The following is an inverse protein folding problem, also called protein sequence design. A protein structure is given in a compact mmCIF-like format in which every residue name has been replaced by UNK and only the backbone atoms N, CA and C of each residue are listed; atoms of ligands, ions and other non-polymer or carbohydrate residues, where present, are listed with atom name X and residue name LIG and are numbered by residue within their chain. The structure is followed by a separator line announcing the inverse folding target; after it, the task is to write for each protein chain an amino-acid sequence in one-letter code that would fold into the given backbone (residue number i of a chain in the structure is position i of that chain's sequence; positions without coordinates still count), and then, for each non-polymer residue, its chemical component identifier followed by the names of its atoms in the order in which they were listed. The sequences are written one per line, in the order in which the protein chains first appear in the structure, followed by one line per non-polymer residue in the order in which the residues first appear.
data_IF_337726933444
#
_entry.id   IF_337726933444
#
_cell.length_a   1.000
_cell.length_b   1.000
_cell.length_c   1.000
_cell.angle_alpha   90.00
_cell.angle_beta   90.00
_cell.angle_gamma   90.00
#
_symmetry.space_group_name_H-M   'P 1'
#
loop_
_entity.id
_entity.type
_entity.pdbx_description
1 polymer ?
#
# COMPACT_ATOMS: atom_id res chain seq x y z
N UNK A 1 -17.93 37.12 -14.35
CA UNK A 1 -18.03 35.80 -14.87
C UNK A 1 -16.89 35.81 -15.81
N UNK A 2 -15.60 35.82 -15.67
CA UNK A 2 -14.52 34.88 -16.51
C UNK A 2 -14.62 33.35 -16.42
N UNK A 3 -15.33 32.95 -17.66
CA UNK A 3 -15.45 31.39 -17.54
C UNK A 3 -13.96 31.21 -17.37
N UNK A 4 -13.90 30.09 -16.06
CA UNK A 4 -12.42 29.30 -16.06
C UNK A 4 -12.14 28.24 -17.50
N UNK A 5 -10.92 28.81 -17.99
CA UNK A 5 -10.69 28.00 -19.54
C UNK A 5 -9.97 26.94 -18.93
N UNK A 6 -10.96 25.62 -18.62
CA UNK A 6 -10.35 24.68 -18.64
C UNK A 6 -9.57 24.06 -19.47
N UNK A 7 -8.24 23.29 -19.37
CA UNK A 7 -7.06 22.79 -20.21
C UNK A 7 -8.00 21.90 -21.11
N UNK A 8 -6.61 21.44 -21.96
CA UNK A 8 -7.50 19.54 -22.90
C UNK A 8 -7.88 18.51 -21.93
N UNK A 9 -8.82 18.03 -22.17
CA UNK A 9 -9.53 17.49 -20.93
C UNK A 9 -8.20 15.72 -22.01
N UNK A 10 -8.20 14.61 -21.11
CA UNK A 10 -7.62 13.22 -21.71
C UNK A 10 -7.52 12.15 -20.68
N UNK A 11 -8.09 11.26 -21.65
CA UNK A 11 -8.01 10.19 -20.78
C UNK A 11 -7.03 9.05 -21.06
N UNK A 12 -6.70 8.55 -20.07
CA UNK A 12 -5.06 8.12 -19.56
C UNK A 12 -5.25 6.70 -19.10
N UNK A 13 -5.00 5.82 -19.38
CA UNK A 13 -4.61 4.30 -18.26
C UNK A 13 -3.88 4.93 -17.57
N UNK A 14 -4.11 3.99 -16.18
CA UNK A 14 -3.23 3.92 -15.21
C UNK A 14 -2.18 3.28 -14.69
N UNK A 15 -0.92 3.78 -14.59
CA UNK A 15 -0.17 2.21 -14.13
C UNK A 15 0.66 2.76 -13.00
N UNK A 16 -0.59 2.51 -11.96
CA UNK A 16 0.07 2.52 -10.57
C UNK A 16 1.74 1.69 -9.85
N UNK A 17 2.76 2.39 -9.43
CA UNK A 17 3.89 2.17 -9.44
C UNK A 17 4.37 2.42 -8.21
N UNK A 18 5.09 1.34 -6.84
CA UNK A 18 5.50 1.77 -5.88
C UNK A 18 6.39 3.23 -5.65
N UNK A 19 6.16 4.13 -4.43
CA UNK A 19 6.71 4.92 -4.33
C UNK A 19 8.39 5.01 -4.94
N UNK A 20 8.80 3.86 -4.10
CA UNK A 20 10.40 3.76 -4.22
C UNK A 20 11.11 3.86 -5.59
N UNK A 21 10.19 3.58 -6.79
CA UNK A 21 10.53 3.71 -8.10
C UNK A 21 10.89 5.41 -8.49
N UNK A 22 10.45 5.90 -7.69
CA UNK A 22 10.18 7.20 -8.12
C UNK A 22 11.28 7.92 -7.19
N UNK A 23 11.87 7.50 -6.13
CA UNK A 23 13.27 7.73 -5.22
C UNK A 23 14.40 7.93 -6.27
N UNK A 24 14.82 7.46 -7.69
CA UNK A 24 15.87 7.23 -8.31
C UNK A 24 17.39 7.52 -7.45
N UNK A 25 17.67 6.57 -7.26
CA UNK A 25 19.47 6.67 -8.01
C UNK A 25 19.86 5.14 -8.84
N UNK A 26 20.54 5.91 -9.87
CA UNK A 26 21.05 4.62 -11.01
C UNK A 26 20.94 5.14 -11.83
N UNK A 27 20.92 6.14 -13.01
CA UNK A 27 20.69 5.49 -14.63
C UNK A 27 19.61 5.94 -15.11
N UNK A 28 19.02 7.02 -15.05
CA UNK A 28 18.34 7.38 -16.06
C UNK A 28 19.02 7.82 -17.25
N UNK A 29 19.08 7.48 -18.53
CA UNK A 29 20.06 7.79 -19.43
C UNK A 29 20.06 9.17 -19.96
N UNK A 30 19.02 10.09 -19.36
CA UNK A 30 18.58 11.46 -19.24
C UNK A 30 19.01 12.49 -17.96
N UNK A 31 20.23 11.44 -17.61
CA UNK A 31 20.90 12.81 -16.23
C UNK A 31 22.42 12.63 -16.40
N UNK A 32 23.15 13.32 -17.89
CA UNK A 32 24.92 13.11 -17.61
C UNK A 32 25.04 13.75 -17.23
N UNK A 33 24.67 15.43 -16.45
CA UNK A 33 24.88 16.55 -15.61
C UNK A 33 24.63 16.21 -14.45
N UNK A 34 25.24 16.00 -13.57
CA UNK A 34 25.18 15.95 -12.18
C UNK A 34 24.07 14.86 -11.26
N UNK A 35 24.49 14.00 -10.08
CA UNK A 35 23.68 13.50 -9.48
C UNK A 35 23.03 13.82 -8.54
N UNK A 36 21.98 14.63 -8.66
CA UNK A 36 21.01 15.21 -7.80
C UNK A 36 20.04 14.28 -7.79
N UNK A 37 20.17 13.85 -6.50
CA UNK A 37 18.83 12.75 -6.23
C UNK A 37 17.72 12.99 -6.14
N UNK A 38 16.69 12.60 -7.02
CA UNK A 38 15.51 13.20 -7.52
C UNK A 38 14.30 12.05 -6.74
N UNK A 39 14.58 12.30 -4.96
CA UNK A 39 13.81 11.88 -4.81
C UNK A 39 12.52 12.96 -4.67
N UNK A 40 11.20 12.61 -5.95
CA UNK A 40 10.18 12.87 -5.99
C UNK A 40 9.22 12.73 -5.15
N UNK A 41 8.63 12.00 -4.31
CA UNK A 41 8.21 11.64 -3.49
C UNK A 41 6.76 11.19 -3.91
N UNK A 42 5.93 10.86 -2.43
CA UNK A 42 4.01 10.57 -2.83
C UNK A 42 3.32 11.26 -3.97
N UNK A 43 3.86 12.78 -4.33
CA UNK A 43 3.00 13.13 -5.07
C UNK A 43 3.35 13.36 -6.67
N UNK A 44 3.82 12.25 -6.69
CA UNK A 44 5.22 12.44 -8.37
C UNK A 44 3.98 11.83 -9.36
N UNK A 45 4.01 12.01 -10.94
CA UNK A 45 3.83 11.77 -12.11
C UNK A 45 4.66 11.46 -13.32
N UNK A 46 4.42 10.32 -13.65
CA UNK A 46 5.29 10.30 -15.12
C UNK A 46 5.02 10.14 -16.25
N UNK A 47 5.16 10.65 -17.78
CA UNK A 47 4.62 10.89 -18.40
C UNK A 47 5.34 11.32 -19.32
N UNK A 48 5.05 10.78 -21.02
CA UNK A 48 6.25 11.12 -21.89
C UNK A 48 5.35 12.41 -22.73
N UNK A 49 6.52 12.58 -24.10
CA UNK A 49 6.45 14.23 -24.37
C UNK A 49 4.92 14.29 -24.88
N UNK A 50 4.61 13.02 -25.90
CA UNK A 50 3.38 13.31 -26.03
C UNK A 50 2.36 13.30 -25.32
N UNK A 51 2.30 12.60 -24.10
CA UNK A 51 1.01 12.90 -23.06
C UNK A 51 0.96 14.37 -22.77
N UNK A 52 2.17 14.89 -22.44
CA UNK A 52 2.52 16.15 -21.52
C UNK A 52 2.03 17.81 -22.53
N UNK A 53 1.82 17.24 -24.01
CA UNK A 53 1.80 17.95 -25.34
C UNK A 53 0.21 18.00 -25.17
N UNK A 54 -0.09 16.66 -25.05
CA UNK A 54 -1.67 16.61 -25.18
C UNK A 54 -2.54 17.32 -23.86
N UNK A 55 -1.79 17.16 -23.01
CA UNK A 55 -2.25 18.17 -21.86
C UNK A 55 -2.38 19.51 -21.50
N UNK A 56 -1.59 20.01 -22.64
CA UNK A 56 -1.30 21.63 -23.31
C UNK A 56 0.03 21.92 -21.67
N UNK A 57 1.02 20.97 -21.35
CA UNK A 57 1.86 21.31 -20.30
C UNK A 57 3.01 21.98 -20.87
N UNK A 58 3.37 21.65 -22.56
CA UNK A 58 4.52 21.57 -22.84
C UNK A 58 5.08 23.28 -23.31
N UNK A 59 4.33 23.88 -22.88
CA UNK A 59 4.75 25.63 -22.84
C UNK A 59 4.84 26.10 -21.62
N UNK A 60 5.15 25.38 -20.33
CA UNK A 60 5.61 25.89 -18.98
C UNK A 60 6.63 24.54 -18.29
N UNK A 61 7.43 23.85 -18.98
CA UNK A 61 7.84 22.51 -18.44
C UNK A 61 9.43 23.24 -19.11
N UNK A 62 10.47 24.08 -18.17
CA UNK A 62 11.74 24.97 -18.75
C UNK A 62 12.48 23.93 -17.82
N UNK A 63 12.45 22.37 -17.38
CA UNK A 63 12.86 21.50 -16.62
C UNK A 63 12.12 20.00 -16.79
N UNK A 64 13.14 19.23 -16.28
CA UNK A 64 12.63 17.44 -16.42
C UNK A 64 11.53 17.51 -15.08
N UNK A 65 11.57 17.93 -14.52
CA UNK A 65 10.87 18.07 -13.29
C UNK A 65 9.76 19.39 -13.21
N UNK A 66 8.37 19.37 -13.04
CA UNK A 66 8.03 20.16 -12.56
C UNK A 66 6.82 20.66 -12.52
N UNK A 67 5.78 21.22 -11.67
CA UNK A 67 4.90 21.57 -10.64
C UNK A 67 3.33 21.21 -11.93
N UNK A 68 2.67 20.85 -11.93
CA UNK A 68 1.07 21.29 -12.27
C UNK A 68 0.34 20.96 -11.19
N UNK A 69 -0.96 22.13 -11.71
CA UNK A 69 -2.60 21.56 -11.00
C UNK A 69 -3.01 20.98 -11.52
N UNK A 70 -3.31 19.22 -11.55
CA UNK A 70 -3.90 18.37 -12.23
C UNK A 70 -5.44 18.01 -11.36
N UNK A 71 -6.33 17.89 -12.54
CA UNK A 71 -7.77 17.30 -12.00
C UNK A 71 -7.73 16.14 -12.26
N UNK A 72 -8.15 15.29 -11.54
CA UNK A 72 -8.44 13.92 -11.46
C UNK A 72 -9.80 12.98 -11.81
N UNK A 73 -10.32 13.24 -12.82
CA UNK A 73 -11.36 12.66 -12.89
C UNK A 73 -11.59 11.15 -13.06
N UNK A 74 -11.89 10.18 -11.62
CA UNK A 74 -12.60 8.88 -12.35
C UNK A 74 -13.68 8.14 -12.05
N UNK A 75 -14.00 7.16 -12.87
CA UNK A 75 -15.32 6.89 -13.09
C UNK A 75 -15.55 6.02 -11.77
N UNK A 76 -16.82 6.09 -11.40
CA UNK A 76 -17.06 5.22 -10.45
C UNK A 76 -18.42 3.86 -10.71
N UNK A 77 -18.24 3.11 -10.27
CA UNK A 77 -19.15 2.30 -10.17
C UNK A 77 -19.94 2.31 -9.23
N UNK A 78 -21.70 3.17 -9.25
CA UNK A 78 -22.53 3.07 -8.76
C UNK A 78 -23.46 1.57 -8.79
N UNK A 79 -23.96 1.39 -7.30
CA UNK A 79 -25.17 0.12 -7.51
C UNK A 79 -26.39 1.08 -8.12
N UNK A 80 -26.47 2.37 -8.28
CA UNK A 80 -27.54 3.02 -9.15
C UNK A 80 -26.89 4.12 -10.06
N UNK A 81 -28.16 4.63 -11.54
CA UNK A 81 -28.05 4.57 -12.50
C UNK A 81 -27.35 6.24 -12.66
N UNK A 82 -26.52 7.31 -11.80
CA UNK A 82 -25.96 8.12 -12.17
C UNK A 82 -24.67 8.01 -11.78
N UNK A 83 -24.21 8.14 -13.32
CA UNK A 83 -22.62 8.63 -13.37
C UNK A 83 -22.23 9.64 -12.88
N UNK A 84 -21.86 9.86 -11.45
CA UNK A 84 -21.41 10.97 -11.27
C UNK A 84 -19.76 11.08 -10.95
N UNK A 85 -18.89 11.55 -11.80
CA UNK A 85 -18.02 11.71 -12.09
C UNK A 85 -17.57 12.83 -11.09
N UNK A 86 -16.27 11.83 -10.20
CA UNK A 86 -15.71 12.69 -8.92
C UNK A 86 -14.25 13.23 -9.05
N UNK A 87 -14.16 14.48 -8.78
CA UNK A 87 -13.05 15.01 -9.08
C UNK A 87 -11.84 15.24 -7.60
N UNK A 88 -10.80 15.03 -8.38
CA UNK A 88 -9.87 15.48 -7.00
C UNK A 88 -8.61 16.02 -7.59
N UNK A 89 -8.56 17.67 -7.30
CA UNK A 89 -7.82 18.52 -8.09
C UNK A 89 -6.14 18.41 -6.76
N UNK A 90 -5.20 18.51 -7.65
CA UNK A 90 -3.96 18.38 -6.94
C UNK A 90 -2.88 19.00 -7.35
N UNK A 91 -1.83 19.51 -6.85
CA UNK A 91 -0.80 19.72 -7.14
C UNK A 91 0.48 18.74 -7.24
N UNK A 92 0.72 18.20 -8.13
CA UNK A 92 2.25 17.10 -8.64
C UNK A 92 3.43 17.64 -9.59
N UNK A 93 4.12 16.68 -9.04
CA UNK A 93 5.74 16.79 -9.43
C UNK A 93 5.12 15.95 -10.98
N UNK A 94 5.37 16.31 -11.85
CA UNK A 94 5.29 15.77 -13.17
C UNK A 94 7.06 15.43 -14.24
N UNK A 95 7.16 14.86 -14.10
CA UNK A 95 8.31 14.24 -14.75
C UNK A 95 8.32 13.71 -16.13
N UNK A 96 9.04 14.18 -17.16
CA UNK A 96 9.00 13.61 -18.13
C UNK A 96 10.26 11.93 -18.67
N UNK A 97 9.37 11.38 -19.11
CA UNK A 97 10.13 9.89 -19.27
C UNK A 97 9.55 9.30 -20.62
N UNK A 98 10.41 9.20 -22.02
CA UNK A 98 10.02 8.79 -22.97
C UNK A 98 10.02 6.78 -23.05
N UNK A 99 10.34 6.53 -21.71
CA UNK A 99 9.82 5.04 -22.07
C UNK A 99 7.83 4.99 -21.63
N UNK A 100 7.62 6.08 -20.93
CA UNK A 100 6.34 5.51 -20.68
C UNK A 100 5.18 5.76 -22.17
N UNK A 101 4.71 4.89 -22.51
CA UNK A 101 3.61 4.69 -23.56
C UNK A 101 2.59 5.91 -23.44
N UNK A 102 1.87 6.14 -24.92
CA UNK A 102 1.35 7.05 -25.48
C UNK A 102 0.17 6.56 -24.99
N UNK A 103 -0.71 7.13 -24.36
CA UNK A 103 -1.78 7.35 -23.40
C UNK A 103 -1.78 6.40 -21.69
N UNK A 104 -0.96 6.13 -21.54
CA UNK A 104 -0.74 5.80 -20.63
C UNK A 104 0.65 7.23 -19.20
N UNK A 105 -0.06 7.15 -18.23
CA UNK A 105 -0.23 7.65 -17.47
C UNK A 105 0.40 6.99 -16.12
N UNK A 106 1.86 6.88 -15.54
CA UNK A 106 2.16 6.31 -14.12
C UNK A 106 2.31 7.29 -13.20
N UNK A 107 1.64 6.76 -12.13
CA UNK A 107 1.35 7.38 -10.78
C UNK A 107 2.22 6.80 -9.68
N UNK A 108 1.80 7.19 -8.70
CA UNK A 108 2.45 6.52 -7.78
C UNK A 108 1.94 5.93 -6.93
N UNK A 109 1.77 4.91 -5.89
CA UNK A 109 0.72 4.30 -5.29
C UNK A 109 -0.05 5.38 -4.50
N UNK A 110 0.81 6.01 -3.78
CA UNK A 110 0.51 6.94 -2.54
C UNK A 110 -0.40 7.81 -3.46
N UNK A 111 0.41 8.69 -4.38
CA UNK A 111 -0.62 9.66 -5.21
C UNK A 111 -2.07 9.01 -5.30
N UNK A 112 -2.24 7.79 -6.26
CA UNK A 112 -3.17 7.18 -6.35
C UNK A 112 -4.21 6.98 -5.15
N UNK A 113 -3.52 6.41 -4.37
CA UNK A 113 -4.63 6.37 -3.04
C UNK A 113 -4.97 7.25 -2.33
N UNK A 114 -4.13 8.34 -2.02
CA UNK A 114 -4.67 9.74 -1.42
C UNK A 114 -5.76 10.37 -2.51
N UNK A 115 -5.89 10.53 -4.04
CA UNK A 115 -6.76 10.85 -4.92
C UNK A 115 -7.85 10.10 -4.61
N UNK A 116 -7.99 8.83 -4.53
CA UNK A 116 -8.95 8.25 -3.68
C UNK A 116 -9.55 8.60 -2.30
N UNK A 117 -9.05 8.45 -1.42
CA UNK A 117 -9.09 9.39 0.10
C UNK A 117 -9.76 10.33 -0.27
N UNK A 118 -9.41 11.90 -1.01
CA UNK A 118 -9.91 13.04 -1.04
C UNK A 118 -11.10 13.25 -1.76
N UNK A 119 -11.56 12.06 -2.74
CA UNK A 119 -12.50 11.69 -3.51
C UNK A 119 -13.53 11.11 -2.87
N UNK A 120 -13.11 10.15 -2.01
CA UNK A 120 -14.30 9.47 -0.63
C UNK A 120 -15.12 10.59 0.08
N UNK A 121 -13.79 10.96 0.91
CA UNK A 121 -14.12 12.39 1.90
C UNK A 121 -15.39 13.20 1.23
N UNK A 122 -15.25 13.64 -0.57
CA UNK A 122 -16.47 15.22 -0.55
C UNK A 122 -17.32 14.08 -1.14
N UNK A 123 -17.38 12.64 -1.14
CA UNK A 123 -18.93 12.21 -1.53
C UNK A 123 -19.37 11.83 -0.03
N UNK A 124 -20.95 12.04 -0.56
CA UNK A 124 -22.01 12.34 0.35
C UNK A 124 -22.86 10.69 0.55
N UNK A 125 -22.60 9.96 -0.36
CA UNK A 125 -22.58 8.45 -0.57
C UNK A 125 -21.51 7.61 -0.51
N UNK A 126 -21.32 6.78 0.69
CA UNK A 126 -20.03 6.47 0.96
C UNK A 126 -19.74 5.12 0.28
N UNK A 127 -20.62 4.74 -0.62
CA UNK A 127 -20.54 3.27 -1.11
C UNK A 127 -20.30 3.09 -2.67
N UNK A 128 -18.99 3.24 -3.08
CA UNK A 128 -19.02 3.42 -4.86
C UNK A 128 -17.30 3.22 -4.69
N UNK A 129 -16.97 2.13 -5.86
CA UNK A 129 -15.94 1.53 -6.53
C UNK A 129 -15.05 2.59 -7.21
N UNK A 130 -13.95 3.10 -7.17
CA UNK A 130 -13.55 3.93 -8.17
C UNK A 130 -12.75 2.77 -9.08
N UNK A 131 -12.83 3.34 -10.68
CA UNK A 131 -12.25 2.53 -11.62
C UNK A 131 -10.77 2.91 -11.82
N UNK A 132 -10.15 1.66 -11.36
CA UNK A 132 -8.26 2.52 -11.41
C UNK A 132 -7.46 1.93 -12.85
N UNK A 133 -8.69 1.60 -13.79
CA UNK A 133 -8.22 0.96 -15.28
C UNK A 133 -7.92 2.47 -15.43
N UNK A 134 -8.11 3.67 -15.69
CA UNK A 134 -8.61 4.38 -16.67
C UNK A 134 -9.11 6.14 -15.53
N UNK A 135 -8.10 7.26 -16.13
CA UNK A 135 -8.48 8.17 -15.73
C UNK A 135 -8.43 9.46 -16.30
N UNK A 136 -9.36 10.43 -16.37
CA UNK A 136 -9.60 11.34 -17.58
C UNK A 136 -8.83 12.46 -16.26
N UNK A 137 -7.86 13.71 -17.07
CA UNK A 137 -6.81 14.15 -16.43
C UNK A 137 -7.20 15.46 -17.11
N UNK A 138 -6.98 16.27 -16.19
CA UNK A 138 -7.17 17.98 -17.21
C UNK A 138 -6.10 19.00 -16.23
N UNK A 139 -5.43 19.73 -16.86
CA UNK A 139 -4.63 20.35 -16.94
C UNK A 139 -5.17 21.96 -16.59
N UNK A 140 -5.05 22.90 -15.23
CA UNK A 140 -5.28 23.67 -14.99
C UNK A 140 -4.74 24.89 -15.55
N UNK A 141 -5.48 25.96 -15.75
CA UNK A 141 -4.60 27.39 -16.39
C UNK A 141 -4.74 28.25 -15.08
N UNK A 142 -3.27 27.79 -14.24
CA UNK A 142 -3.48 28.65 -12.89
C UNK A 142 -2.03 29.57 -13.68
N UNK A 143 -2.72 30.94 -13.70
CA UNK A 143 -2.49 32.11 -13.68
C UNK A 143 -1.72 32.28 -12.37
N UNK A 144 -0.62 31.86 -12.10
CA UNK A 144 0.62 31.97 -11.39
C UNK A 144 1.71 31.51 -11.00
N UNK A 145 2.61 31.53 -11.37
CA UNK A 145 4.16 31.06 -11.42
C UNK A 145 4.54 31.24 -9.61
N UNK A 146 3.40 31.28 -8.42
CA UNK A 146 3.88 31.32 -7.19
C UNK A 146 3.94 29.70 -6.35
N UNK A 147 5.16 29.68 -5.51
CA UNK A 147 5.25 28.17 -5.22
C UNK A 147 3.77 27.92 -3.99
N UNK A 148 3.56 26.93 -3.97
CA UNK A 148 2.34 26.59 -3.05
C UNK A 148 3.31 27.40 -1.36
N UNK A 149 1.51 27.35 -0.72
CA UNK A 149 2.31 27.97 0.57
C UNK A 149 3.38 26.60 1.55
N UNK A 150 4.07 27.48 2.41
CA UNK A 150 4.94 26.46 3.37
C UNK A 150 4.01 26.40 4.75
N UNK A 151 4.80 25.31 4.54
CA UNK A 151 4.06 25.18 6.41
C UNK A 151 5.11 24.99 7.07
N UNK A 152 4.95 25.75 8.60
CA UNK A 152 5.36 25.86 9.99
C UNK A 152 5.31 24.61 10.43
N UNK A 153 4.30 24.12 10.69
CA UNK A 153 4.03 22.60 11.60
C UNK A 153 3.40 22.06 11.09
N UNK A 154 3.48 20.44 11.01
CA UNK A 154 3.37 18.90 10.22
C UNK A 154 3.42 17.88 11.43
N UNK A 155 2.41 17.55 11.55
CA UNK A 155 1.53 16.73 12.87
C UNK A 155 1.11 15.06 11.73
N UNK A 156 2.00 14.52 12.18
CA UNK A 156 2.61 12.56 11.92
C UNK A 156 1.91 11.68 12.63
N UNK A 157 1.08 10.83 11.75
CA UNK A 157 1.08 9.48 12.75
C UNK A 157 1.67 8.63 12.02
N UNK A 158 2.41 7.55 12.69
CA UNK A 158 3.05 6.61 11.81
C UNK A 158 2.14 5.47 11.85
N UNK A 159 1.57 4.71 10.46
CA UNK A 159 0.98 3.53 10.21
C UNK A 159 2.01 2.27 10.33
N UNK A 160 1.81 1.82 11.62
CA UNK A 160 3.12 0.67 12.11
C UNK A 160 1.98 -0.67 11.52
N UNK A 161 2.85 -1.56 11.12
CA UNK A 161 2.72 -2.74 11.14
C UNK A 161 3.33 -4.02 12.00
N UNK A 162 4.20 -3.60 12.28
CA UNK A 162 4.97 -4.17 12.99
C UNK A 162 5.65 -3.24 14.67
N UNK A 163 6.27 -3.88 15.97
CA UNK A 163 6.70 -3.33 16.53
C UNK A 163 8.13 -2.60 16.92
N UNK A 164 7.77 -0.85 17.02
CA UNK A 164 8.61 -0.62 17.36
C UNK A 164 10.20 -0.45 16.45
N UNK A 165 10.30 0.53 15.33
CA UNK A 165 11.78 1.06 15.44
C UNK A 165 11.69 2.22 16.64
N UNK A 166 12.84 2.30 17.83
CA UNK A 166 13.11 3.46 18.68
C UNK A 166 12.33 4.95 17.29
N UNK A 167 12.30 5.77 18.36
CA UNK A 167 11.83 7.02 18.06
C UNK A 167 12.52 7.98 16.75
N UNK A 168 14.44 7.53 17.63
CA UNK A 168 15.90 8.00 16.95
C UNK A 168 15.47 7.80 15.17
N UNK A 169 15.60 6.12 14.90
CA UNK A 169 15.46 6.22 13.83
C UNK A 169 14.18 6.11 12.88
N UNK A 170 13.42 6.68 13.15
CA UNK A 170 12.48 7.48 12.74
C UNK A 170 12.54 8.77 12.38
N UNK A 171 12.91 9.73 13.34
CA UNK A 171 13.41 11.08 12.84
C UNK A 171 14.57 11.10 11.98
N UNK A 172 15.82 10.45 11.88
CA UNK A 172 17.17 10.39 11.31
C UNK A 172 16.37 9.92 9.38
N UNK A 173 15.32 9.10 9.41
CA UNK A 173 14.68 8.53 7.91
C UNK A 173 13.56 9.82 7.66
N UNK A 174 12.82 10.54 8.43
CA UNK A 174 11.97 11.61 7.75
C UNK A 174 12.86 12.64 7.19
N UNK A 175 14.15 12.84 8.54
CA UNK A 175 14.97 13.74 7.60
C UNK A 175 15.47 13.65 6.73
N UNK A 176 15.74 12.43 5.97
CA UNK A 176 16.39 11.95 4.93
C UNK A 176 15.14 12.40 3.55
N UNK A 177 13.98 11.86 4.19
CA UNK A 177 12.76 12.23 3.15
C UNK A 177 12.28 13.67 3.37
N UNK A 178 12.06 14.85 3.70
CA UNK A 178 12.28 16.08 3.50
C UNK A 178 13.52 16.39 3.35
N UNK A 179 14.04 15.89 2.85
CA UNK A 179 15.73 16.77 2.39
C UNK A 179 15.35 17.16 0.88
N UNK A 180 14.26 16.70 0.66
CA UNK A 180 13.63 17.70 -0.76
C UNK A 180 12.37 18.39 -0.34
N UNK A 181 12.17 19.28 -0.90
CA UNK A 181 10.35 19.88 -1.10
C UNK A 181 9.88 18.95 -1.42
N UNK A 182 8.46 19.00 -0.32
CA UNK A 182 7.56 17.60 -0.88
C UNK A 182 6.26 18.44 -0.45
N UNK A 183 4.60 18.15 -1.39
CA UNK A 183 3.84 18.61 -1.48
C UNK A 183 3.05 17.86 -0.45
N UNK A 184 2.13 17.90 0.63
CA UNK A 184 1.45 17.03 1.62
C UNK A 184 0.22 17.83 1.56
N UNK A 185 -1.25 16.98 2.11
CA UNK A 185 -2.51 17.59 2.37
C UNK A 185 -2.76 17.05 3.52
N UNK A 186 -3.70 17.72 4.39
CA UNK A 186 -4.51 16.76 5.32
C UNK A 186 -5.08 16.39 5.14
N UNK A 187 -4.73 14.55 6.09
CA UNK A 187 -4.93 13.24 5.75
C UNK A 187 -4.38 12.45 4.80
N UNK A 188 -3.27 13.29 4.24
CA UNK A 188 -2.80 12.31 2.99
C UNK A 188 -1.86 10.83 3.54
N UNK A 189 -1.74 9.42 3.20
CA UNK A 189 -0.36 8.81 3.67
C UNK A 189 0.08 8.38 2.50
N UNK A 190 1.71 8.66 3.01
CA UNK A 190 2.89 8.74 1.89
C UNK A 190 3.86 7.83 2.73
N UNK A 191 4.32 7.45 2.21
CA UNK A 191 5.56 5.99 1.99
C UNK A 191 6.89 6.54 2.42
N UNK A 192 7.61 6.09 3.23
CA UNK A 192 9.67 6.33 2.99
C UNK A 192 9.80 5.61 3.00
N UNK A 193 10.85 4.93 2.23
CA UNK A 193 11.81 3.74 2.06
C UNK A 193 12.74 3.67 2.82
N UNK A 194 13.31 2.34 3.60
CA UNK A 194 13.82 2.29 4.41
C UNK A 194 15.65 1.88 3.83
N UNK A 195 16.24 2.63 4.03
CA UNK A 195 17.81 2.25 3.02
C UNK A 195 18.36 0.95 3.88
N UNK A 196 19.08 0.35 3.17
CA UNK A 196 19.93 -0.93 3.76
C UNK A 196 21.02 -0.75 4.70
N UNK A 197 21.10 0.86 4.83
CA UNK A 197 21.77 0.99 6.60
C UNK A 197 21.05 1.10 7.68
N UNK A 198 19.97 1.51 7.34
CA UNK A 198 18.88 1.44 8.85
C UNK A 198 18.35 0.18 8.86
N UNK A 199 18.35 -0.56 7.85
CA UNK A 199 17.71 -1.96 7.96
C UNK A 199 18.91 -2.65 8.32
N UNK A 200 20.06 -2.83 8.71
CA UNK A 200 20.47 -3.37 9.64
C UNK A 200 20.94 -2.74 11.07
N UNK A 201 20.46 -1.40 11.40
CA UNK A 201 19.71 -1.50 13.09
C UNK A 201 18.44 -1.68 13.28
N UNK A 202 17.42 -1.87 12.20
CA UNK A 202 16.17 -2.54 12.33
C UNK A 202 16.12 -4.17 12.23
N UNK A 203 17.24 -4.51 11.83
CA UNK A 203 17.68 -6.30 12.00
C UNK A 203 17.17 -7.08 12.84
N UNK A 204 16.62 -6.58 13.72
CA UNK A 204 16.57 -7.44 15.06
C UNK A 204 15.37 -8.67 14.43
N UNK A 205 14.37 -8.43 14.25
CA UNK A 205 13.23 -9.34 13.56
C UNK A 205 12.56 -8.94 12.43
N UNK A 206 12.28 -7.87 11.31
CA UNK A 206 11.84 -7.90 9.97
C UNK A 206 12.36 -7.32 9.07
N UNK A 207 12.26 -7.69 8.02
CA UNK A 207 12.99 -6.46 6.92
C UNK A 207 12.01 -5.87 6.06
N UNK A 208 11.93 -4.27 7.07
CA UNK A 208 10.79 -3.63 7.10
C UNK A 208 11.76 -2.48 5.76
N UNK A 209 11.00 -2.98 4.63
CA UNK A 209 11.33 -2.01 3.45
C UNK A 209 11.04 -0.43 3.12
N UNK A 210 9.54 -0.20 4.04
CA UNK A 210 9.05 0.93 3.81
C UNK A 210 8.25 1.21 5.16
N UNK A 211 7.99 2.48 5.75
CA UNK A 211 7.81 3.05 6.91
C UNK A 211 6.30 3.75 5.77
N UNK A 212 4.95 3.91 6.27
CA UNK A 212 4.30 4.67 6.26
C UNK A 212 3.23 5.88 7.20
N UNK A 213 3.45 6.79 6.75
CA UNK A 213 2.66 8.07 7.39
C UNK A 213 1.64 8.12 6.91
N UNK A 214 0.67 9.39 8.02
CA UNK A 214 -0.27 9.78 8.34
C UNK A 214 0.23 11.03 8.44
N UNK A 215 -0.64 12.22 7.54
CA UNK A 215 -1.03 13.19 7.67
C UNK A 215 -1.97 13.93 8.51
N UNK A 216 -1.42 14.23 9.56
CA UNK A 216 -2.83 14.63 11.03
C UNK A 216 -3.67 15.74 10.88
N UNK A 217 -2.31 17.05 10.46
CA UNK A 217 -2.86 18.22 10.51
C UNK A 217 -1.34 19.01 9.97
N UNK A 218 -1.69 20.26 8.89
CA UNK A 218 -1.20 21.21 8.17
C UNK A 218 -1.19 22.31 9.02
N UNK A 219 0.09 23.19 9.44
CA UNK A 219 -0.69 24.27 9.63
C UNK A 219 0.50 25.43 8.86
N UNK A 220 0.25 26.53 8.37
CA UNK A 220 0.84 27.31 7.55
C UNK A 220 0.56 29.19 8.59
N UNK A 221 1.25 29.94 8.90
CA UNK A 221 1.40 31.15 8.24
C UNK A 221 0.54 31.59 7.72
N UNK A 222 0.86 31.63 6.49
CA UNK A 222 -0.04 31.99 5.49
C UNK A 222 -1.13 31.45 4.92
N UNK A 223 -1.73 32.34 4.34
CA UNK A 223 -2.95 31.88 4.37
C UNK A 223 -3.46 31.80 2.31
N UNK A 224 -3.32 30.80 1.99
CA UNK A 224 -3.11 30.76 0.38
C UNK A 224 -4.18 31.32 0.11
N UNK A 225 -4.03 32.64 0.01
CA UNK A 225 -5.21 33.63 -0.17
C UNK A 225 -5.62 33.52 -1.84
N UNK A 226 -4.37 32.42 -2.59
CA UNK A 226 -3.87 33.00 -4.14
C UNK A 226 -5.05 31.50 -4.86
N UNK A 227 -5.20 30.49 -3.94
CA UNK A 227 -5.80 29.09 -4.63
C UNK A 227 -7.10 29.50 -4.39
N UNK A 228 -7.87 29.44 -5.52
CA UNK A 228 -9.52 29.13 -4.39
C UNK A 228 -9.67 28.22 -3.51
N UNK A 229 -10.30 28.22 -2.22
CA UNK A 229 -10.47 27.31 -1.52
C UNK A 229 -11.11 25.76 -1.09
N UNK A 230 -10.98 25.77 -2.66
CA UNK A 230 -11.26 24.23 -3.12
C UNK A 230 -10.11 23.51 -3.98
N UNK A 231 -9.30 24.33 -3.97
CA UNK A 231 -8.11 23.19 -5.24
C UNK A 231 -6.80 22.99 -5.18
N UNK A 232 -6.27 23.62 -3.84
CA UNK A 232 -5.32 23.04 -2.84
C UNK A 232 -5.38 23.20 -1.59
N UNK A 233 -5.69 22.09 -0.55
CA UNK A 233 -5.59 22.19 0.38
C UNK A 233 -4.33 21.52 0.82
N UNK A 234 -3.18 22.03 0.35
CA UNK A 234 -1.78 20.99 1.13
C UNK A 234 -0.63 22.22 0.79
N UNK A 235 0.32 21.78 1.52
CA UNK A 235 1.33 22.56 1.96
C UNK A 235 2.92 22.16 1.40
N UNK A 236 3.62 23.13 1.06
CA UNK A 236 5.40 22.57 1.17
C UNK A 236 5.59 21.93 2.27
N UNK A 237 6.64 20.98 2.41
CA UNK A 237 7.46 20.39 3.52
C UNK A 237 8.87 20.27 3.25
N UNK A 238 9.51 20.54 3.98
CA UNK A 238 11.25 20.67 3.93
C UNK A 238 12.02 20.55 5.43
N UNK A 239 12.96 20.04 5.23
CA UNK A 239 13.51 20.25 6.72
C UNK A 239 13.49 20.99 7.98
N UNK A 240 12.75 22.63 7.48
CA UNK A 240 13.01 23.80 8.45
C UNK A 240 11.66 23.47 8.89
N UNK A 241 10.48 22.70 8.10
CA UNK A 241 9.62 22.40 9.03
C UNK A 241 9.25 21.72 10.28
N UNK A 242 8.41 21.98 11.54
CA UNK A 242 8.21 21.68 12.64
C UNK A 242 7.92 20.26 12.40
N UNK A 243 8.61 18.93 12.26
CA UNK A 243 7.46 17.65 12.86
C UNK A 243 7.18 17.53 14.06
N UNK A 244 5.86 17.03 14.17
CA UNK A 244 5.77 16.05 15.74
C UNK A 244 5.00 14.59 15.11
N UNK A 245 5.40 13.66 16.03
CA UNK A 245 4.91 12.68 15.89
C UNK A 245 3.57 12.37 16.82
N UNK A 246 2.32 11.62 16.64
CA UNK A 246 1.64 11.48 17.38
C UNK A 246 0.82 9.60 16.96
N UNK A 247 0.16 9.61 18.72
CA UNK A 247 0.05 8.51 18.54
C UNK A 247 -0.22 7.60 17.05
N UNK A 248 -0.25 6.41 16.83
CA UNK A 248 -0.49 5.79 15.82
C UNK A 248 -1.95 5.65 15.48
N UNK A 249 -2.81 6.26 14.30
CA UNK A 249 -4.13 6.30 14.09
C UNK A 249 -4.48 4.98 13.46
N UNK A 250 -5.47 4.29 13.12
CA UNK A 250 -5.65 3.44 12.38
C UNK A 250 -6.11 3.52 10.78
N UNK A 251 -6.17 2.97 9.80
CA UNK A 251 -6.54 3.54 8.37
C UNK A 251 -5.31 2.67 7.63
N UNK A 252 -6.35 2.26 6.44
CA UNK A 252 -5.45 1.72 5.40
C UNK A 252 -4.17 2.22 4.75
N UNK A 253 -3.17 1.49 4.41
CA UNK A 253 -1.98 1.53 3.41
C UNK A 253 -2.36 1.79 2.07
N UNK A 254 -1.52 2.41 1.24
CA UNK A 254 -1.21 2.31 -0.63
C UNK A 254 -1.08 0.96 -0.38
N UNK A 255 -2.54 0.45 -0.90
CA UNK A 255 -2.68 -0.96 -2.02
C UNK A 255 -1.39 -1.19 -2.72
N UNK A 256 -0.88 -2.13 -2.67
CA UNK A 256 0.52 -2.89 -3.49
C UNK A 256 0.11 -3.25 -4.73
N UNK A 257 0.54 -2.90 -6.13
CA UNK A 257 0.06 -3.83 -7.28
C UNK A 257 1.48 -4.52 -8.12
N UNK A 258 2.82 -4.31 -7.49
CA UNK A 258 3.97 -4.57 -7.92
C UNK A 258 4.83 -4.70 -6.87
N UNK A 259 5.61 -5.84 -7.29
CA UNK A 259 6.52 -6.00 -6.43
C UNK A 259 7.92 -5.08 -5.94
N UNK A 260 8.52 -4.54 -4.89
CA UNK A 260 9.47 -3.57 -4.73
C UNK A 260 10.64 -4.27 -5.07
N UNK A 261 11.20 -4.05 -6.42
CA UNK A 261 12.88 -4.93 -7.25
C UNK A 261 13.92 -4.43 -5.99
N UNK A 262 14.70 -5.27 -5.85
CA UNK A 262 16.22 -4.71 -5.67
C UNK A 262 16.73 -3.50 -6.24
N UNK A 263 16.49 -3.70 -7.71
CA UNK A 263 17.21 -2.45 -8.26
C UNK A 263 15.75 -1.73 -8.82
N UNK A 264 15.37 -0.45 -8.12
CA UNK A 264 14.47 0.51 -8.08
C UNK A 264 14.85 1.01 -9.38
N UNK A 265 14.74 0.86 -10.49
CA UNK A 265 14.40 1.68 -11.84
C UNK A 265 12.97 0.90 -12.86
N UNK A 266 12.29 1.56 -13.41
CA UNK A 266 11.41 2.21 -14.53
C UNK A 266 12.12 1.45 -15.62
N UNK A 267 13.38 1.41 -15.72
CA UNK A 267 13.60 0.75 -17.02
C UNK A 267 13.71 -1.13 -16.92
N UNK A 268 13.87 -1.80 -15.49
CA UNK A 268 13.14 -3.18 -15.00
C UNK A 268 12.05 -3.09 -15.31
N UNK A 269 11.40 -2.48 -15.27
CA UNK A 269 9.79 -2.81 -15.69
C UNK A 269 9.11 -2.84 -17.19
N UNK A 270 10.09 -3.29 -18.04
CA UNK A 270 10.56 -3.66 -19.35
C UNK A 270 9.13 -3.43 -20.16
N UNK A 271 9.01 -3.17 -21.59
CA UNK A 271 8.08 -3.02 -22.50
C UNK A 271 6.76 -4.08 -22.35
N UNK A 272 7.68 -5.53 -22.07
CA UNK A 272 7.00 -6.90 -21.94
C UNK A 272 6.30 -6.92 -20.18
N UNK A 273 6.56 -6.39 -19.82
CA UNK A 273 6.33 -6.24 -17.91
C UNK A 273 4.79 -5.00 -17.90
N UNK A 274 4.89 -4.43 -18.76
CA UNK A 274 3.84 -3.06 -18.87
C UNK A 274 2.39 -4.01 -19.53
N UNK A 275 2.80 -4.97 -20.60
CA UNK A 275 1.99 -5.53 -21.19
C UNK A 275 1.12 -6.63 -20.29
N UNK A 276 2.41 -6.97 -19.26
CA UNK A 276 1.98 -8.43 -18.02
C UNK A 276 1.19 -7.62 -17.64
N UNK A 277 1.63 -6.30 -17.17
CA UNK A 277 0.93 -5.85 -16.07
C UNK A 277 -0.64 -5.20 -16.72
N UNK A 278 -0.84 -4.86 -17.89
CA UNK A 278 -2.12 -4.71 -18.98
C UNK A 278 -2.87 -5.90 -18.38
N UNK A 279 -2.23 -7.19 -19.39
CA UNK A 279 -2.93 -8.24 -19.21
C UNK A 279 -3.32 -8.95 -17.54
N UNK A 280 -2.48 -8.85 -16.66
CA UNK A 280 -2.64 -9.91 -15.41
C UNK A 280 -3.36 -9.09 -14.16
N UNK A 281 -3.06 -7.66 -14.25
CA UNK A 281 -3.80 -6.67 -13.46
C UNK A 281 -2.73 -6.70 -12.21
N UNK A 282 -1.80 -7.25 -11.74
CA UNK A 282 -0.48 -7.27 -10.49
C UNK A 282 0.31 -8.47 -10.58
N UNK A 283 1.35 -8.41 -10.11
CA UNK A 283 2.37 -8.69 -10.22
C UNK A 283 3.03 -9.17 -8.66
N UNK A 284 1.93 -9.04 -8.10
CA UNK A 284 2.74 -9.61 -6.21
C UNK A 284 2.88 -11.14 -5.88
N UNK A 285 2.55 -12.06 -6.82
CA UNK A 285 2.92 -13.25 -6.17
C UNK A 285 3.09 -13.84 -7.73
N UNK A 286 3.77 -14.48 -7.83
CA UNK A 286 3.64 -15.80 -9.29
C UNK A 286 2.50 -15.94 -9.99
N UNK A 287 2.80 -16.33 -11.14
CA UNK A 287 1.46 -16.55 -11.89
C UNK A 287 1.44 -18.09 -11.51
N UNK A 288 1.76 -18.69 -11.41
CA UNK A 288 1.59 -20.34 -10.69
C UNK A 288 0.07 -20.17 -9.45
N UNK A 289 0.43 -19.03 -8.49
CA UNK A 289 0.17 -18.68 -7.30
C UNK A 289 -1.54 -17.84 -7.84
N UNK A 290 -1.74 -17.18 -8.91
CA UNK A 290 -2.96 -16.58 -9.04
C UNK A 290 -4.31 -16.96 -9.26
N UNK A 291 -4.43 -18.17 -8.99
CA UNK A 291 -5.87 -19.09 -8.77
C UNK A 291 -6.19 -19.24 -7.81
N UNK A 292 -5.01 -19.67 -6.67
CA UNK A 292 -5.55 -19.25 -4.68
C UNK A 292 -5.03 -17.97 -4.70
N UNK A 293 -4.18 -17.07 -5.54
CA UNK A 293 -4.65 -15.53 -4.51
C UNK A 293 -5.87 -15.26 -5.17
N UNK A 294 -6.00 -15.00 -5.93
CA UNK A 294 -7.58 -14.66 -6.14
C UNK A 294 -8.93 -15.63 -5.30
N UNK A 295 -8.55 -16.69 -4.99
CA UNK A 295 -9.26 -17.41 -4.23
C UNK A 295 -9.43 -16.40 -2.87
N UNK A 296 -8.49 -16.22 -2.44
CA UNK A 296 -8.00 -15.16 -1.06
C UNK A 296 -8.51 -13.84 -1.48
N UNK A 297 -8.72 -13.48 -2.39
CA UNK A 297 -9.15 -11.97 -2.57
C UNK A 297 -10.34 -12.09 -2.51
N UNK A 298 -11.44 -13.08 -3.25
CA UNK A 298 -12.47 -13.32 -2.87
C UNK A 298 -12.87 -13.77 -1.43
N UNK A 299 -12.41 -14.32 -0.46
CA UNK A 299 -12.79 -14.60 0.69
C UNK A 299 -12.82 -12.85 1.69
N UNK A 300 -11.65 -12.17 1.24
CA UNK A 300 -11.72 -10.57 1.86
C UNK A 300 -12.09 -9.62 1.46
N UNK A 301 -12.67 -9.50 0.05
CA UNK A 301 -13.74 -8.64 -0.38
C UNK A 301 -14.32 -8.73 -0.07
N UNK A 302 -15.38 -9.40 0.39
CA UNK A 302 -16.79 -8.82 1.12
C UNK A 302 -16.74 -7.94 2.67
N UNK A 303 -15.28 -7.91 3.10
CA UNK A 303 -15.10 -6.99 4.30
C UNK A 303 -13.78 -5.91 4.42
N UNK A 304 -13.54 -6.00 2.90
CA UNK A 304 -13.03 -4.72 2.79
C UNK A 304 -13.75 -3.89 2.33
N UNK A 305 -14.43 -4.07 1.47
CA UNK A 305 -15.38 -3.28 0.68
C UNK A 305 -15.71 -2.19 1.22
N UNK A 306 -15.58 -0.88 0.81
CA UNK A 306 -16.03 0.25 1.15
C UNK A 306 -17.56 0.53 1.24
N UNK A 307 -18.18 -0.41 0.60
CA UNK A 307 -19.19 0.26 0.26
C UNK A 307 -20.16 -0.36 1.16
N UNK A 308 -20.06 -1.83 2.12
CA UNK A 308 -20.83 -2.51 2.91
C UNK A 308 -20.05 -1.90 4.47
N UNK A 309 -20.39 -0.93 5.58
CA UNK A 309 -20.73 -0.88 6.91
C UNK A 309 -19.90 -2.08 7.79
N UNK A 310 -19.03 -2.89 7.84
CA UNK A 310 -18.50 -3.92 8.60
C UNK A 310 -19.58 -3.87 9.67
N UNK A 311 -19.97 -3.07 10.05
CA UNK A 311 -20.62 -3.53 11.27
C UNK A 311 -22.12 -4.20 11.20
N UNK A 312 -22.61 -4.32 9.73
CA UNK A 312 -23.64 -4.73 9.45
C UNK A 312 -23.28 -6.72 9.29
N UNK A 313 -22.19 -6.95 9.16
CA UNK A 313 -21.57 -8.11 8.94
C UNK A 313 -21.52 -8.91 10.62
N UNK A 314 -22.53 -9.48 10.77
CA UNK A 314 -22.18 -10.13 12.53
C UNK A 314 -20.83 -10.93 12.16
N UNK A 315 -20.41 -11.52 10.83
CA UNK A 315 -19.44 -12.48 10.92
C UNK A 315 -17.95 -12.30 11.15
N UNK A 316 -17.21 -12.99 11.92
CA UNK A 316 -15.83 -12.89 12.17
C UNK A 316 -15.32 -13.47 10.94
N UNK A 317 -14.50 -12.59 10.11
CA UNK A 317 -13.62 -13.37 8.77
C UNK A 317 -12.21 -13.99 9.76
N UNK A 318 -12.74 -15.47 9.33
CA UNK A 318 -11.60 -15.89 9.46
C UNK A 318 -11.49 -17.11 8.99
N UNK A 319 -10.41 -17.30 8.64
CA UNK A 319 -9.89 -18.46 7.19
C UNK A 319 -8.74 -19.36 7.71
N UNK A 320 -8.60 -20.48 7.13
CA UNK A 320 -7.61 -21.53 7.26
C UNK A 320 -6.88 -21.65 6.12
N UNK A 321 -5.33 -21.46 6.10
CA UNK A 321 -4.68 -21.47 4.27
C UNK A 321 -3.98 -22.84 4.89
N UNK A 322 -3.73 -24.28 4.52
CA UNK A 322 -3.17 -25.59 5.32
C UNK A 322 -1.92 -25.58 3.70
N UNK A 323 -1.28 -26.29 4.02
CA UNK A 323 -0.02 -26.35 3.06
C UNK A 323 1.20 -27.02 3.45
N UNK A 324 2.37 -27.58 3.10
CA UNK A 324 3.81 -28.28 3.38
C UNK A 324 4.30 -26.99 4.10
N UNK A 325 5.46 -27.17 4.41
CA UNK A 325 6.58 -26.00 4.69
C UNK A 325 6.94 -25.23 3.69
N UNK A 326 7.06 -23.82 3.39
CA UNK A 326 8.25 -23.43 2.54
C UNK A 326 7.15 -23.30 0.54
N UNK A 327 6.23 -23.75 1.10
CA UNK A 327 5.09 -23.44 0.03
C UNK A 327 4.67 -22.32 -0.66
N UNK A 328 5.01 -21.19 0.17
CA UNK A 328 4.60 -19.63 -0.28
C UNK A 328 3.56 -19.23 0.68
N UNK A 329 2.71 -19.87 1.67
CA UNK A 329 1.73 -19.45 2.48
C UNK A 329 1.45 -17.97 3.04
N UNK A 330 2.96 -17.51 3.70
CA UNK A 330 3.46 -16.15 4.00
C UNK A 330 3.49 -15.56 3.40
N UNK A 331 4.23 -15.65 2.27
CA UNK A 331 4.00 -14.58 0.90
C UNK A 331 2.66 -14.42 0.37
N UNK A 332 1.76 -15.02 0.01
CA UNK A 332 0.53 -15.30 -0.46
C UNK A 332 -0.30 -13.82 0.89
N UNK A 333 -0.20 -14.27 2.01
CA UNK A 333 -0.69 -13.61 2.64
C UNK A 333 -0.59 -12.36 2.65
N UNK A 334 0.96 -11.72 2.90
CA UNK A 334 2.02 -10.79 2.78
C UNK A 334 1.18 -9.86 1.52
N UNK A 335 1.50 -10.50 0.16
CA UNK A 335 0.50 -10.13 -0.53
C UNK A 335 -0.73 -10.00 -0.72
N UNK A 336 -1.16 -10.76 -0.15
CA UNK A 336 -2.79 -9.77 -0.12
C UNK A 336 -3.28 -9.22 1.11
N UNK A 337 -2.18 -8.62 1.92
CA UNK A 337 -2.52 -7.78 2.84
C UNK A 337 -1.97 -6.43 1.82
N UNK A 338 -0.88 -6.48 1.09
CA UNK A 338 -0.71 -5.31 0.02
C UNK A 338 -1.25 -5.30 -0.50
N UNK A 339 -2.30 -5.91 -1.29
CA UNK A 339 -3.41 -5.62 -2.25
C UNK A 339 -4.35 -5.18 -2.00
N UNK A 340 -4.97 -5.28 -0.43
CA UNK A 340 -5.87 -4.64 0.01
C UNK A 340 -5.42 -3.19 1.22
N UNK A 341 -4.31 -2.53 1.22
CA UNK A 341 -4.25 -1.86 1.93
C UNK A 341 -3.83 -1.73 3.23
N UNK A 342 -3.66 -3.93 3.88
CA UNK A 342 -4.17 -3.80 5.03
C UNK A 342 -2.82 -3.81 5.91
N UNK A 343 -3.10 -3.53 7.15
CA UNK A 343 -1.68 -3.67 7.83
C UNK A 343 -1.42 -5.36 8.10
N UNK A 344 -0.28 -5.79 7.26
CA UNK A 344 0.06 -7.58 8.30
C UNK A 344 0.69 -7.67 9.63
N UNK A 345 0.04 -8.36 9.85
CA UNK A 345 0.99 -9.15 11.63
C UNK A 345 0.90 -10.30 11.50
N UNK A 346 2.32 -11.09 11.44
CA UNK A 346 2.65 -12.20 11.74
C UNK A 346 2.44 -12.66 13.70
N UNK A 347 2.00 -13.38 14.00
CA UNK A 347 1.96 -14.11 15.08
C UNK A 347 2.50 -14.98 14.81
N UNK A 348 3.84 -16.23 15.21
CA UNK A 348 4.15 -17.69 15.11
C UNK A 348 3.12 -17.96 16.87
N UNK A 349 2.07 -18.86 16.13
CA UNK A 349 1.57 -19.53 17.31
C UNK A 349 2.27 -20.53 18.44
N UNK A 350 3.52 -21.12 18.15
CA UNK A 350 4.88 -21.78 19.16
C UNK A 350 5.09 -20.83 20.10
N UNK A 351 4.79 -19.36 19.76
CA UNK A 351 5.42 -18.37 21.10
C UNK A 351 4.21 -17.97 21.98
N UNK A 352 3.45 -18.48 21.63
CA UNK A 352 1.96 -17.95 22.41
C UNK A 352 2.10 -19.32 23.29
N UNK A 353 2.55 -20.34 22.84
CA UNK A 353 2.76 -21.83 23.81
C UNK A 353 3.53 -21.22 24.80
N UNK A 354 2.51 -21.30 26.27
CA UNK A 354 3.42 -21.04 27.46
C UNK A 354 3.53 -22.74 28.50
N UNK A 355 4.78 -22.43 29.12
CA UNK A 355 4.82 -23.64 29.91
C UNK A 355 4.27 -23.64 30.90
N UNK A 356 4.43 -21.94 31.52
CA UNK A 356 3.23 -21.96 32.50
C UNK A 356 1.65 -21.43 32.87
N UNK A 357 0.76 -22.36 33.72
CA UNK A 357 -0.55 -22.25 33.83
C UNK A 357 -1.29 -20.23 33.66
N UNK A 358 -1.98 -19.77 32.73
CA UNK A 358 -2.20 -18.42 32.19
C UNK A 358 -1.57 -18.26 31.27
N UNK A 359 -0.40 -18.31 31.22
CA UNK A 359 1.07 -17.19 30.62
C UNK A 359 -0.31 -17.56 29.39
N UNK A 360 -0.51 -18.39 28.67
CA UNK A 360 -0.91 -18.36 26.60
C UNK A 360 -1.97 -17.24 26.82
N UNK A 361 -2.96 -17.72 27.86
CA UNK A 361 -3.82 -16.76 27.80
C UNK A 361 -4.10 -15.29 27.82
N UNK A 362 -2.90 -14.54 28.55
CA UNK A 362 -2.44 -13.44 28.51
C UNK A 362 -2.24 -13.10 27.69
N UNK A 363 -0.70 -13.87 26.88
CA UNK A 363 -0.70 -14.02 25.65
C UNK A 363 -1.53 -13.53 24.38
N UNK A 364 -2.67 -14.20 24.47
CA UNK A 364 -3.79 -14.13 23.49
C UNK A 364 -4.31 -12.94 23.44
N UNK A 365 -4.79 -12.70 24.77
CA UNK A 365 -5.72 -11.23 25.24
C UNK A 365 -4.92 -10.06 24.66
N UNK A 366 -3.50 -10.30 25.03
CA UNK A 366 -2.01 -9.13 24.48
C UNK A 366 -2.25 -8.80 23.17
N UNK A 367 -2.11 -10.11 21.92
CA UNK A 367 -2.30 -10.17 20.40
C UNK A 367 -3.58 -9.35 20.55
N UNK A 368 -5.06 -9.80 20.78
CA UNK A 368 -6.39 -9.16 20.33
C UNK A 368 -6.45 -7.69 20.56
N UNK A 369 -5.84 -7.05 22.09
CA UNK A 369 -5.58 -5.70 22.10
C UNK A 369 -4.79 -5.29 21.41
N UNK A 370 -3.87 -5.75 20.85
CA UNK A 370 -2.89 -5.09 19.81
C UNK A 370 -3.39 -4.95 18.59
N UNK A 371 -4.48 -5.97 17.93
CA UNK A 371 -4.82 -6.34 16.90
C UNK A 371 -5.64 -5.14 16.51
N UNK A 372 -6.51 -4.63 17.67
CA UNK A 372 -7.70 -3.55 17.88
C UNK A 372 -6.67 -2.33 17.29
N UNK A 373 -5.60 -1.93 17.85
CA UNK A 373 -4.96 -0.92 17.65
C UNK A 373 -3.73 -0.61 16.33
N UNK A 374 -3.77 -1.52 15.69
CA UNK A 374 -3.70 -1.94 13.97
C UNK A 374 -4.30 -2.15 13.04
N UNK A 375 -6.02 -1.98 13.50
CA UNK A 375 -6.90 -1.66 12.30
C UNK A 375 -6.66 -1.07 11.36
N UNK A 376 -6.84 -1.17 10.14
CA UNK A 376 -7.53 -2.20 9.21
C UNK A 376 -6.19 -3.34 9.05
N UNK A 377 -6.35 -4.83 9.58
CA UNK A 377 -5.38 -5.54 9.69
C UNK A 377 -5.58 -6.66 9.45
N UNK A 378 -4.73 -7.67 8.86
CA UNK A 378 -4.59 -9.09 8.90
C UNK A 378 -4.01 -9.75 9.50
N UNK A 379 -4.44 -10.17 10.47
CA UNK A 379 -3.29 -11.49 11.05
C UNK A 379 -3.24 -12.62 10.94
N UNK A 380 -1.98 -12.86 10.63
CA UNK A 380 -1.57 -14.08 10.38
C UNK A 380 -1.25 -14.73 11.71
N UNK A 381 -1.99 -15.88 11.50
CA UNK A 381 -1.58 -16.78 12.80
C UNK A 381 -0.99 -18.21 12.51
N UNK A 382 0.09 -18.19 12.52
CA UNK A 382 1.10 -19.52 12.05
C UNK A 382 1.56 -20.66 12.59
N UNK A 383 1.10 -21.71 12.48
CA UNK A 383 1.15 -23.01 13.06
C UNK A 383 -0.02 -23.32 14.43
N UNK A 384 -0.91 -22.42 13.76
CA UNK A 384 -2.08 -22.42 14.78
C UNK A 384 -2.63 -23.45 15.42
N UNK A 385 -2.23 -25.08 15.33
CA UNK A 385 -2.08 -26.40 16.10
C UNK A 385 -1.21 -25.63 17.70
N UNK A 386 -0.03 -25.16 17.38
CA UNK A 386 0.57 -25.10 18.43
C UNK A 386 0.16 -23.83 19.98
N UNK A 387 -1.15 -23.22 19.31
CA UNK A 387 -1.97 -22.37 20.37
C UNK A 387 -2.39 -22.11 21.41
N UNK A 388 -2.98 -23.67 21.20
CA UNK A 388 -3.80 -24.58 22.17
C UNK A 388 -2.99 -25.60 22.77
N UNK A 389 -1.24 -25.98 22.54
CA UNK A 389 -0.56 -27.19 22.59
C UNK A 389 0.19 -26.43 24.06
N UNK A 390 0.19 -27.62 24.94
CA UNK A 390 1.27 -27.05 25.83
C UNK A 390 2.75 -27.64 25.77
N UNK A 391 3.35 -27.44 26.73
CA UNK A 391 4.79 -27.71 26.20
C UNK A 391 4.92 -29.22 25.90
N UNK A 392 4.17 -30.34 26.51
CA UNK A 392 4.46 -32.02 26.11
C UNK A 392 3.12 -32.06 24.94
N UNK A 393 2.73 -31.00 23.92
CA UNK A 393 1.97 -31.28 23.01
C UNK A 393 0.45 -31.88 23.41
N UNK A 394 0.09 -30.96 24.65
CA UNK A 394 -1.42 -32.05 25.09
C UNK A 394 -2.16 -30.97 24.68
N UNK A 395 -3.60 -30.95 24.92
CA UNK A 395 -4.22 -30.06 24.62
C UNK A 395 -4.67 -29.01 25.49
N UNK A 396 -3.97 -27.48 25.78
CA UNK A 396 -4.18 -26.55 26.43
C UNK A 396 -6.10 -25.90 26.27
N UNK A 397 -7.30 -26.45 26.97
CA UNK A 397 -8.46 -26.59 26.87
C UNK A 397 -8.61 -25.09 27.25
N UNK A 398 -8.10 -24.08 27.89
CA UNK A 398 -8.13 -22.67 28.33
C UNK A 398 -7.53 -21.61 27.48
N UNK A 399 -6.37 -21.93 26.53
CA UNK A 399 -5.77 -20.90 25.54
C UNK A 399 -6.74 -21.52 24.54
N UNK A 400 -7.12 -22.78 24.17
CA UNK A 400 -8.56 -23.08 23.27
C UNK A 400 -9.43 -21.99 23.82
N UNK A 401 -10.12 -21.93 24.42
CA UNK A 401 -11.77 -21.21 25.22
C UNK A 401 -11.24 -19.81 25.04
N UNK A 402 -10.03 -19.05 25.76
CA UNK A 402 -9.50 -18.21 25.31
C UNK A 402 -9.51 -17.51 23.93
N UNK A 403 -9.35 -18.00 22.91
CA UNK A 403 -9.01 -17.52 21.95
C UNK A 403 -10.88 -17.33 20.80
N UNK A 404 -11.66 -18.41 21.27
CA UNK A 404 -12.81 -18.56 20.81
C UNK A 404 -13.41 -17.30 21.59
N UNK A 405 -12.95 -16.87 22.62
CA UNK A 405 -13.63 -15.96 23.59
C UNK A 405 -13.56 -14.59 22.92
N UNK A 406 -12.06 -14.71 22.60
CA UNK A 406 -11.14 -13.37 22.41
C UNK A 406 -11.81 -12.97 20.63
N UNK A 407 -11.84 -13.75 19.36
CA UNK A 407 -12.54 -13.83 18.37
C UNK A 407 -14.16 -13.11 18.44
N UNK A 408 -14.77 -13.94 19.85
CA UNK A 408 -16.45 -13.04 19.42
C UNK A 408 -16.37 -11.50 19.74
N UNK A 409 -15.02 -11.35 20.54
CA UNK A 409 -15.18 -9.90 21.30
C UNK A 409 -14.05 -8.74 20.29
N UNK A 410 -14.03 -9.70 19.07
CA UNK A 410 -13.75 -8.66 18.01
C UNK A 410 -14.40 -8.03 17.61
N UNK A 411 -14.62 -6.81 17.92
CA UNK A 411 -15.78 -5.61 17.16
C UNK A 411 -14.63 -4.87 16.87
N UNK A 412 -14.93 -4.13 15.40
CA UNK A 412 -14.36 -2.70 15.27
C UNK A 412 -14.58 -2.37 14.24
N UNK A 413 -14.90 -0.86 14.06
CA UNK A 413 -15.03 -0.02 12.93
C UNK A 413 -14.40 -0.72 11.74
N UNK A 414 -13.20 -1.09 12.21
CA UNK A 414 -12.45 -1.11 10.80
C UNK A 414 -12.10 -2.59 10.46
N UNK A 415 -11.73 -3.42 8.87
CA UNK A 415 -11.35 -4.23 8.97
C UNK A 415 -10.16 -4.99 9.65
N UNK A 416 -10.57 -6.27 10.91
CA UNK A 416 -9.43 -7.36 11.02
C UNK A 416 -9.99 -8.64 10.64
N UNK A 417 -9.06 -9.15 10.05
CA UNK A 417 -9.05 -10.49 9.51
C UNK A 417 -8.14 -11.02 10.31
N UNK A 418 -8.41 -12.54 10.37
CA UNK A 418 -7.36 -13.33 11.14
C UNK A 418 -7.38 -14.34 9.93
N UNK A 419 -5.78 -14.72 9.04
CA UNK A 419 -5.72 -15.82 8.43
C UNK A 419 -5.10 -17.20 8.98
N UNK A 420 -5.18 -18.46 9.69
CA UNK A 420 -4.65 -19.21 10.07
C UNK A 420 -3.59 -19.94 9.08
N UNK A 421 -2.60 -20.22 9.52
CA UNK A 421 -1.86 -21.24 8.93
C UNK A 421 -1.78 -22.61 9.28
N UNK A 422 -1.42 -23.59 8.80
CA UNK A 422 -1.27 -25.11 9.35
C UNK A 422 -0.65 -25.81 8.33
N UNK A 423 0.28 -26.93 8.95
CA UNK A 423 1.24 -27.94 8.17
C UNK A 423 0.33 -29.03 7.98
N UNK A 424 -0.63 -29.11 8.75
CA UNK A 424 -1.79 -30.52 9.09
C UNK A 424 -2.77 -30.50 9.81
N UNK A 425 -3.93 -30.07 8.31
CA UNK A 425 -5.25 -29.82 8.78
C UNK A 425 -5.60 -30.96 10.10
N UNK A 426 -5.22 -32.19 10.18
CA UNK A 426 -5.54 -33.28 11.01
C UNK A 426 -5.11 -32.80 12.19
N UNK A 427 -4.37 -32.03 12.83
CA UNK A 427 -3.96 -31.60 14.13
C UNK A 427 -4.80 -30.86 14.96
N UNK A 428 -5.32 -30.06 13.75
CA UNK A 428 -6.93 -28.95 14.20
C UNK A 428 -7.72 -29.08 15.02
N UNK A 429 -7.73 -28.95 15.77
CA UNK A 429 -8.88 -29.02 17.06
C UNK A 429 -10.49 -28.93 16.38
N UNK A 430 -11.55 -29.76 16.54
CA UNK A 430 -12.26 -29.56 16.26
C UNK A 430 -13.56 -28.48 16.68
N UNK A 431 -13.39 -27.80 17.61
CA UNK A 431 -13.72 -26.29 18.22
C UNK A 431 -13.02 -25.24 17.53
N UNK A 432 -11.56 -25.39 16.92
CA UNK A 432 -11.48 -24.41 16.09
C UNK A 432 -11.82 -24.42 14.66
N UNK A 433 -11.70 -25.32 14.20
CA UNK A 433 -12.01 -25.45 12.86
C UNK A 433 -13.72 -25.30 12.27
N UNK A 434 -14.55 -25.24 13.66
CA UNK A 434 -15.34 -24.33 13.18
C UNK A 434 -16.07 -22.95 12.98
N UNK A 435 -14.81 -22.25 13.39
CA UNK A 435 -14.41 -21.23 13.21
C UNK A 435 -14.25 -20.41 12.05
N UNK A 436 -13.09 -21.25 11.18
CA UNK A 436 -13.24 -20.66 9.72
C UNK A 436 -14.15 -20.59 8.94
N UNK A 437 -14.49 -19.44 8.01
CA UNK A 437 -15.78 -19.17 7.27
C UNK A 437 -15.18 -20.03 6.04
N UNK A 438 -14.22 -20.26 5.97
CA UNK A 438 -13.57 -20.94 4.40
C UNK A 438 -12.11 -21.25 4.93
N UNK A 439 -11.58 -22.56 3.87
CA UNK A 439 -10.55 -23.15 4.40
C UNK A 439 -9.65 -23.82 2.83
N UNK A 440 -8.78 -23.75 2.66
CA UNK A 440 -7.80 -23.85 0.96
C UNK A 440 -6.99 -24.56 1.72
N UNK A 441 -6.35 -25.32 0.82
CA UNK A 441 -4.89 -26.20 0.88
C UNK A 441 -4.21 -25.22 0.13
N UNK A 442 -2.74 -24.93 0.05
CA UNK A 442 -1.78 -24.55 -0.89
C UNK A 442 -1.05 -26.28 -1.09
N UNK A 443 -1.25 -26.73 -2.29
CA UNK A 443 -0.34 -27.75 -3.08
C UNK A 443 1.09 -27.89 -2.79
N UNK A 444 2.26 -28.87 -2.92
CA UNK A 444 3.47 -28.58 -3.30
C UNK A 444 3.60 -28.42 -4.81
N UNK A 445 4.50 -27.23 -5.44
CA UNK A 445 4.71 -26.67 -6.40
C UNK A 445 4.80 -28.05 -7.48
N UNK A 446 4.70 -28.26 -8.56
CA UNK A 446 5.27 -28.87 -9.43
C UNK A 446 6.19 -28.56 -10.56
N UNK A 447 6.61 -29.04 -11.54
CA UNK A 447 8.15 -28.42 -12.11
C UNK A 447 7.78 -27.38 -12.68
N UNK A 448 6.59 -27.20 -13.40
CA UNK A 448 6.15 -26.02 -14.04
C UNK A 448 5.74 -24.47 -13.68
N UNK A 449 5.40 -25.03 -11.94
CA UNK A 449 5.28 -23.72 -11.39
C UNK A 449 6.09 -23.55 -10.35
N UNK A 450 7.15 -24.71 -10.20
CA UNK A 450 8.67 -24.21 -9.53
C UNK A 450 9.59 -23.65 -10.61
N UNK A 451 9.62 -23.63 -11.83
CA UNK A 451 9.83 -22.50 -12.81
C UNK A 451 9.61 -20.88 -12.95
N UNK A 452 8.48 -20.89 -12.54
CA UNK A 452 7.77 -20.12 -12.65
C UNK A 452 7.53 -19.05 -11.56
N UNK A 453 8.21 -19.53 -10.13
CA UNK A 453 8.41 -19.33 -9.10
C UNK A 453 9.85 -18.79 -8.95
N UNK A 454 10.68 -19.40 -9.47
CA UNK A 454 12.19 -18.57 -9.75
C UNK A 454 12.62 -17.75 -10.74
N UNK A 455 11.46 -17.63 -11.72
CA UNK A 455 11.22 -16.73 -12.91
C UNK A 455 11.10 -15.35 -11.78
N UNK A 456 10.24 -15.71 -11.18
CA UNK A 456 9.38 -14.44 -10.21
C UNK A 456 10.41 -14.10 -9.64
N UNK A 457 10.97 -14.96 -8.82
CA UNK A 457 12.18 -14.63 -7.91
C UNK A 457 13.58 -13.85 -8.63
N UNK A 458 13.32 -14.20 -10.01
CA UNK A 458 14.95 -13.48 -10.12
C UNK A 458 14.22 -12.21 -11.37
N UNK A 459 13.29 -11.65 -11.12
CA UNK A 459 12.51 -10.73 -11.88
C UNK A 459 12.27 -9.59 -10.78
N UNK A 460 11.93 -10.15 -9.10
CA UNK A 460 12.18 -9.13 -8.03
C UNK A 460 13.48 -8.78 -7.89
N UNK A 461 14.43 -9.65 -7.90
CA UNK A 461 15.94 -9.17 -8.30
C UNK A 461 16.71 -8.76 -8.85
N UNK A 462 15.30 -8.02 -9.87
CA UNK A 462 16.29 -7.12 -11.15
C UNK A 462 17.30 -7.97 -12.18
N UNK A 463 17.21 -9.53 -12.26
CA UNK A 463 17.69 -10.24 -12.94
C UNK A 463 17.17 -11.11 -13.86
N UNK A 464 18.21 -10.47 -14.94
CA UNK A 464 17.37 -11.29 -16.07
C UNK A 464 17.80 -12.56 -15.85
N UNK A 465 17.25 -14.30 -16.43
CA UNK A 465 17.43 -15.67 -16.72
C UNK A 465 18.05 -15.64 -17.88
N UNK A 466 18.85 -16.81 -17.44
CA UNK A 466 19.36 -17.36 -18.88
C UNK A 466 18.97 -18.77 -18.96
N UNK A 467 17.75 -18.72 -19.64
CA UNK A 467 16.70 -20.03 -19.82
C UNK A 467 17.29 -21.16 -20.28
N UNK A 468 18.51 -21.20 -20.93
CA UNK A 468 19.51 -22.48 -20.93
C UNK A 468 19.82 -23.28 -19.94
N UNK A 469 19.70 -22.43 -19.10
CA UNK A 469 20.05 -22.96 -17.38
C UNK A 469 19.06 -23.51 -16.57
N UNK A 470 17.79 -23.01 -17.13
CA UNK A 470 16.52 -23.40 -16.61
C UNK A 470 16.01 -24.30 -16.98
N UNK A 471 16.21 -24.92 -18.30
CA UNK A 471 15.59 -25.90 -19.08
C UNK A 471 17.27 -27.07 -19.12
#
# INVERSE_FOLDING_TARGET
MMGEVCGPQEKFFILSLPTEYFLSTYESALVNTSPQQLNLGSNSLILNEKNVTKLGLSSRLDSIVTWAVLSFNFNTHRLSPQNSTLVSKRLVQVVMDERVPVDVIVISEDLLFNLENDIRRKSTDGAFEIDKSCVTVIAENCHENQPPAKATKVVLSALQSEVHPDNISIDNLLTKYFSSQKYLCDGDVFSVHVDECHKLVLSSFVNIDTVYFKVCELQSTQKSEFYPSDVCRGHVVDRSVALYQVANQQGFLPPRTVPVCSNLSIRFLCIDTLEVLRTYRQILVPPSFGEIFYTLCQWIEPFVSYSKRMTDIELSPIFLLSGKNGTGKSLLLQALSQFYGLHYWRVDCVNVGGAAPGQSEAKVKAIFSQLKGLAPCLLHLANIEDLYQDADSKEDVRALNCFKQQVRLLKSKWPLMIVATTQCVERINSGINQLFLETTTLKVPNCEQREDIIKYLFYCNGKQIDIKVLQ
#
